data_IF_625108729287
#
_entry.id   IF_625108729287
#
_cell.length_a   1.000
_cell.length_b   1.000
_cell.length_c   1.000
_cell.angle_alpha   90.00
_cell.angle_beta   90.00
_cell.angle_gamma   90.00
#
_symmetry.space_group_name_H-M   'P 1'
#
loop_
_entity.id
_entity.type
_entity.pdbx_description
1 polymer ?
#
# COMPACT_ATOMS: atom_id res chain seq x y z
N UNK A 1 -63.93 -28.30 -50.24
CA UNK A 1 -62.86 -28.81 -49.03
C UNK A 1 -61.60 -29.24 -49.85
N UNK A 2 -60.75 -28.20 -48.95
CA UNK A 2 -59.36 -28.44 -49.75
C UNK A 2 -58.73 -27.76 -48.14
N UNK A 3 -57.80 -28.76 -47.67
CA UNK A 3 -57.36 -28.59 -46.82
C UNK A 3 -55.68 -28.65 -46.53
N UNK A 4 -55.18 -27.83 -47.00
CA UNK A 4 -53.56 -27.64 -47.11
C UNK A 4 -53.15 -27.92 -46.02
N UNK A 5 -52.61 -29.02 -45.71
CA UNK A 5 -51.99 -28.98 -44.21
C UNK A 5 -50.18 -28.69 -44.70
N UNK A 6 -50.26 -27.85 -44.17
CA UNK A 6 -48.91 -27.16 -43.66
C UNK A 6 -47.95 -28.04 -42.61
N UNK A 7 -47.60 -28.83 -43.45
CA UNK A 7 -46.30 -29.89 -42.38
C UNK A 7 -45.00 -28.41 -41.92
N UNK A 8 -45.27 -28.34 -40.80
CA UNK A 8 -44.53 -27.55 -39.70
C UNK A 8 -43.61 -28.83 -39.39
N UNK A 9 -42.51 -28.61 -40.07
CA UNK A 9 -40.99 -29.44 -39.73
C UNK A 9 -40.37 -28.23 -38.91
N UNK A 10 -40.65 -27.96 -37.61
CA UNK A 10 -39.56 -27.33 -36.73
C UNK A 10 -38.81 -29.28 -36.55
N UNK A 11 -38.14 -29.05 -36.81
CA UNK A 11 -36.64 -30.02 -36.74
C UNK A 11 -35.95 -29.11 -35.96
N UNK A 12 -35.58 -29.59 -34.26
CA UNK A 12 -34.36 -28.76 -33.76
C UNK A 12 -33.57 -27.59 -34.54
N UNK A 13 -34.04 -26.73 -34.27
CA UNK A 13 -33.14 -25.07 -34.90
C UNK A 13 -31.90 -25.35 -33.65
N UNK A 14 -30.52 -26.02 -34.27
CA UNK A 14 -29.68 -25.80 -33.52
C UNK A 14 -29.42 -24.16 -33.25
N UNK A 15 -28.82 -23.44 -32.80
CA UNK A 15 -28.59 -22.10 -32.25
C UNK A 15 -28.29 -21.32 -33.45
N UNK A 16 -28.33 -19.80 -34.04
CA UNK A 16 -27.73 -19.58 -34.70
C UNK A 16 -26.75 -18.41 -34.88
N UNK A 17 -26.85 -18.00 -33.75
CA UNK A 17 -25.99 -17.08 -32.99
C UNK A 17 -25.38 -17.57 -31.54
N UNK A 18 -24.12 -17.11 -30.92
CA UNK A 18 -23.89 -17.23 -29.79
C UNK A 18 -24.78 -16.77 -28.86
N UNK A 19 -25.66 -15.87 -29.24
CA UNK A 19 -26.63 -15.21 -28.35
C UNK A 19 -27.81 -15.97 -27.96
N UNK A 20 -27.64 -17.12 -28.48
CA UNK A 20 -28.73 -18.05 -28.44
C UNK A 20 -28.16 -19.09 -27.24
N UNK A 21 -26.87 -19.28 -27.17
CA UNK A 21 -25.95 -20.36 -26.03
C UNK A 21 -25.45 -19.50 -24.67
N UNK A 22 -26.56 -19.63 -23.95
CA UNK A 22 -26.48 -18.95 -22.31
C UNK A 22 -26.07 -20.20 -21.38
N UNK A 23 -25.71 -21.06 -21.64
CA UNK A 23 -24.91 -22.19 -21.00
C UNK A 23 -23.28 -21.66 -20.71
N UNK A 24 -23.27 -21.92 -19.44
CA UNK A 24 -21.23 -21.17 -19.40
C UNK A 24 -20.29 -22.23 -20.30
N UNK A 25 -20.68 -23.33 -19.74
CA UNK A 25 -19.68 -24.26 -20.61
C UNK A 25 -20.04 -24.58 -22.19
N UNK A 26 -20.64 -24.21 -22.90
CA UNK A 26 -21.19 -24.18 -24.30
C UNK A 26 -21.24 -22.87 -24.93
N UNK A 27 -20.33 -21.86 -24.78
CA UNK A 27 -21.16 -20.27 -24.87
C UNK A 27 -21.18 -19.93 -26.62
N UNK A 28 -20.74 -21.05 -26.80
CA UNK A 28 -20.39 -20.71 -28.37
C UNK A 28 -20.74 -21.21 -29.53
N UNK A 29 -21.77 -20.70 -30.58
CA UNK A 29 -22.58 -21.48 -31.73
C UNK A 29 -21.75 -21.97 -32.00
N UNK A 30 -21.30 -23.22 -32.49
CA UNK A 30 -20.15 -23.93 -33.66
C UNK A 30 -21.45 -24.76 -34.24
N UNK A 31 -21.23 -24.69 -35.55
CA UNK A 31 -21.85 -25.74 -36.41
C UNK A 31 -23.32 -25.75 -36.05
N UNK A 32 -23.99 -24.81 -35.29
CA UNK A 32 -25.58 -24.92 -34.87
C UNK A 32 -25.53 -25.90 -33.88
N UNK A 33 -24.25 -26.10 -32.88
CA UNK A 33 -24.60 -26.94 -32.06
C UNK A 33 -23.75 -25.68 -30.87
N UNK A 34 -23.88 -25.41 -29.53
CA UNK A 34 -23.80 -24.67 -28.57
C UNK A 34 -22.63 -25.90 -28.05
N UNK A 35 -21.32 -24.88 -28.11
CA UNK A 35 -20.00 -26.03 -27.84
C UNK A 35 -19.43 -24.46 -26.84
N UNK A 36 -18.40 -25.48 -26.30
CA UNK A 36 -17.28 -25.00 -25.55
C UNK A 36 -16.30 -23.58 -26.29
N UNK A 37 -15.72 -22.76 -25.87
CA UNK A 37 -14.90 -22.31 -26.48
C UNK A 37 -13.64 -22.70 -26.94
N UNK A 38 -13.28 -21.96 -28.30
CA UNK A 38 -12.06 -22.64 -28.54
C UNK A 38 -10.92 -21.71 -28.71
N UNK A 39 -11.19 -20.53 -28.46
CA UNK A 39 -10.41 -19.03 -28.63
C UNK A 39 -10.28 -17.69 -28.07
N UNK A 40 -10.10 -17.21 -27.61
CA UNK A 40 -10.74 -15.47 -27.14
C UNK A 40 -11.53 -14.93 -28.03
N UNK A 41 -10.95 -15.20 -29.17
CA UNK A 41 -11.51 -14.48 -30.67
C UNK A 41 -12.97 -14.61 -30.51
N UNK A 42 -13.23 -15.91 -29.84
CA UNK A 42 -14.85 -16.11 -30.02
C UNK A 42 -15.45 -15.47 -28.99
N UNK A 43 -15.03 -15.68 -27.62
CA UNK A 43 -15.28 -15.01 -26.42
C UNK A 43 -14.97 -13.83 -26.75
N UNK A 44 -14.72 -13.21 -27.05
CA UNK A 44 -14.27 -11.18 -27.06
C UNK A 44 -15.41 -11.28 -28.37
N UNK A 45 -15.54 -11.64 -29.27
CA UNK A 45 -16.87 -11.40 -30.16
C UNK A 45 -18.33 -11.96 -29.69
N UNK A 46 -18.23 -12.95 -28.82
CA UNK A 46 -19.72 -12.76 -27.95
C UNK A 46 -19.99 -11.99 -27.02
N UNK A 47 -19.00 -11.57 -26.31
CA UNK A 47 -18.78 -10.27 -24.85
C UNK A 47 -17.60 -10.19 -24.95
N UNK A 48 -17.48 -9.07 -24.86
CA UNK A 48 -16.33 -7.78 -24.80
C UNK A 48 -16.17 -8.10 -23.06
N UNK A 49 -16.91 -8.20 -22.41
CA UNK A 49 -16.36 -8.15 -21.17
C UNK A 49 -15.96 -9.00 -20.24
N UNK A 50 -16.25 -10.50 -21.21
CA UNK A 50 -15.88 -11.72 -20.60
C UNK A 50 -14.80 -12.15 -22.34
N UNK A 51 -13.57 -11.77 -22.33
CA UNK A 51 -12.88 -11.87 -23.98
C UNK A 51 -12.32 -13.50 -23.71
N UNK A 52 -11.80 -13.73 -22.39
CA UNK A 52 -10.41 -14.55 -22.58
C UNK A 52 -11.37 -16.16 -22.27
N UNK A 53 -10.82 -17.25 -22.88
CA UNK A 53 -11.37 -18.79 -23.27
C UNK A 53 -10.66 -19.82 -22.11
N UNK A 54 -11.07 -19.65 -21.08
CA UNK A 54 -10.61 -20.92 -20.43
C UNK A 54 -10.52 -22.55 -20.66
N UNK A 55 -9.46 -23.32 -20.03
CA UNK A 55 -9.25 -24.09 -20.54
C UNK A 55 -10.55 -25.07 -20.61
N UNK A 56 -11.52 -24.74 -19.75
CA UNK A 56 -12.67 -26.41 -19.64
C UNK A 56 -13.88 -25.07 -20.79
N UNK A 57 -13.27 -24.31 -21.46
CA UNK A 57 -14.18 -23.89 -22.62
C UNK A 57 -15.22 -22.94 -22.49
N UNK A 58 -15.29 -22.04 -21.36
CA UNK A 58 -15.90 -20.79 -20.08
C UNK A 58 -15.28 -19.71 -21.05
N UNK A 59 -15.99 -18.68 -21.69
CA UNK A 59 -15.79 -17.53 -21.52
C UNK A 59 -15.40 -16.60 -20.39
N UNK A 60 -14.75 -15.68 -19.87
CA UNK A 60 -14.26 -15.48 -18.86
C UNK A 60 -13.68 -14.08 -18.95
N UNK A 61 -13.63 -13.26 -18.12
CA UNK A 61 -12.87 -12.06 -17.67
C UNK A 61 -11.67 -12.29 -18.64
N UNK A 62 -10.57 -13.11 -17.90
CA UNK A 62 -9.75 -12.71 -17.91
C UNK A 62 -8.69 -14.84 -17.38
N UNK A 63 -7.71 -14.50 -18.21
CA UNK A 63 -7.38 -15.46 -17.53
C UNK A 63 -5.53 -15.43 -17.47
N UNK A 64 -4.50 -16.30 -16.58
CA UNK A 64 -3.42 -15.80 -17.25
C UNK A 64 -2.52 -15.35 -17.59
N UNK A 65 -2.84 -16.10 -18.79
CA UNK A 65 -2.23 -15.77 -20.23
C UNK A 65 -3.66 -15.13 -21.34
N UNK A 66 -4.15 -14.04 -20.38
CA UNK A 66 -4.74 -13.81 -21.46
C UNK A 66 -6.15 -12.62 -20.42
N UNK A 67 -5.30 -11.47 -20.15
CA UNK A 67 -6.05 -10.58 -19.03
C UNK A 67 -6.31 -9.33 -19.87
N UNK A 68 -6.57 -8.86 -21.14
CA UNK A 68 -7.11 -7.86 -22.37
C UNK A 68 -8.02 -7.60 -21.45
N UNK A 69 -9.22 -8.55 -21.01
CA UNK A 69 -10.34 -7.99 -20.13
C UNK A 69 -10.10 -7.52 -19.16
N UNK A 70 -9.49 -6.76 -18.43
CA UNK A 70 -8.69 -6.02 -17.12
C UNK A 70 -7.70 -4.59 -17.58
N UNK A 71 -8.59 -3.30 -16.89
CA UNK A 71 -8.39 -2.52 -17.16
C UNK A 71 -8.65 -1.90 -16.41
N UNK A 72 -8.14 -0.15 -16.36
CA UNK A 72 -8.81 0.55 -15.34
C UNK A 72 -8.57 0.74 -13.79
N UNK A 73 -9.44 0.81 -13.15
CA UNK A 73 -9.58 0.05 -11.44
C UNK A 73 -9.35 -1.29 -11.64
N UNK A 74 -8.80 -2.34 -12.12
CA UNK A 74 -9.13 -3.33 -12.19
C UNK A 74 -7.90 -4.02 -13.21
N UNK A 75 -6.91 -3.70 -13.30
CA UNK A 75 -5.82 -4.24 -13.89
C UNK A 75 -5.36 -5.32 -14.11
N UNK A 76 -5.94 -6.24 -12.54
CA UNK A 76 -5.11 -7.60 -12.29
C UNK A 76 -6.01 -8.50 -12.78
N UNK A 77 -5.11 -9.72 -13.43
CA UNK A 77 -6.08 -11.16 -13.25
C UNK A 77 -5.88 -11.72 -12.10
N UNK A 78 -7.05 -12.19 -11.42
CA UNK A 78 -7.14 -12.95 -10.50
C UNK A 78 -7.27 -14.69 -11.19
N UNK A 79 -6.35 -14.66 -11.48
CA UNK A 79 -6.12 -16.10 -12.29
C UNK A 79 -7.05 -17.57 -11.66
N UNK A 80 -6.81 -17.28 -10.19
CA UNK A 80 -7.49 -18.77 -9.03
C UNK A 80 -9.35 -18.51 -9.53
N UNK A 81 -10.19 -17.26 -9.47
CA UNK A 81 -11.18 -17.09 -9.75
C UNK A 81 -11.53 -16.44 -11.00
N UNK A 82 -10.59 -16.05 -12.16
CA UNK A 82 -10.83 -15.69 -13.24
C UNK A 82 -11.32 -14.27 -13.82
N UNK A 83 -11.61 -13.60 -12.93
CA UNK A 83 -12.10 -12.26 -12.25
C UNK A 83 -11.01 -11.11 -12.50
N UNK A 84 -11.20 -9.73 -13.16
CA UNK A 84 -10.58 -8.70 -12.97
C UNK A 84 -10.40 -7.89 -11.64
N UNK A 85 -9.52 -7.32 -11.06
CA UNK A 85 -9.15 -7.18 -9.18
C UNK A 85 -8.04 -6.02 -9.21
N UNK A 86 -8.53 -4.74 -8.60
CA UNK A 86 -7.68 -4.05 -8.53
C UNK A 86 -6.41 -4.41 -7.56
N UNK A 87 -4.90 -3.53 -8.13
CA UNK A 87 -3.91 -3.35 -7.32
C UNK A 87 -3.95 -3.07 -6.07
N UNK A 88 -3.29 -3.91 -4.78
CA UNK A 88 -3.43 -3.88 -3.65
C UNK A 88 -1.72 -3.38 -3.48
N UNK A 89 -0.66 -4.29 -3.95
CA UNK A 89 0.70 -3.63 -4.01
C UNK A 89 1.67 -3.46 -4.98
N UNK A 90 2.27 -2.41 -4.90
CA UNK A 90 3.42 -2.11 -6.20
C UNK A 90 4.00 -3.28 -7.18
N UNK A 91 4.31 -3.98 -6.57
CA UNK A 91 4.84 -5.31 -7.42
C UNK A 91 3.91 -5.67 -8.55
N UNK A 92 2.19 -5.67 -8.33
CA UNK A 92 1.36 -5.70 -9.10
C UNK A 92 1.46 -5.05 -10.34
N UNK A 93 2.11 -4.07 -10.56
CA UNK A 93 1.92 -3.41 -11.37
C UNK A 93 3.77 -2.97 -11.84
N UNK A 94 4.53 -3.95 -12.91
CA UNK A 94 5.93 -3.99 -12.21
C UNK A 94 6.25 -3.21 -13.24
N UNK A 95 5.52 -2.30 -14.05
CA UNK A 95 6.16 -1.42 -15.66
C UNK A 95 5.72 0.61 -14.63
N UNK A 96 5.03 -0.32 -13.36
CA UNK A 96 5.00 1.15 -12.80
C UNK A 96 4.53 1.11 -11.17
N UNK A 97 3.51 1.50 -10.55
CA UNK A 97 3.47 1.28 -9.47
C UNK A 97 1.93 1.32 -8.90
N UNK A 98 1.50 0.30 -8.08
CA UNK A 98 0.18 0.82 -7.59
C UNK A 98 -0.38 1.77 -7.31
N UNK A 99 -1.60 2.58 -7.59
CA UNK A 99 -1.86 3.74 -6.94
C UNK A 99 -3.14 2.91 -6.28
N UNK A 100 -2.92 2.37 -4.83
CA UNK A 100 -3.26 2.01 -3.80
C UNK A 100 -4.90 2.17 -3.51
N UNK A 101 -4.93 3.66 -3.50
CA UNK A 101 -6.31 4.09 -2.93
C UNK A 101 -7.67 3.80 -4.28
N UNK A 102 -6.78 3.38 -5.60
CA UNK A 102 -8.07 3.38 -6.62
C UNK A 102 -8.09 2.11 -7.58
N UNK A 103 -6.63 1.32 -6.92
CA UNK A 103 -7.02 -0.08 -7.45
C UNK A 103 -6.67 -0.20 -9.01
N UNK A 104 -5.97 1.26 -9.40
CA UNK A 104 -5.45 1.36 -10.86
C UNK A 104 -3.84 1.41 -11.03
N UNK A 105 -3.35 0.63 -11.91
CA UNK A 105 -1.89 0.68 -11.94
C UNK A 105 -1.60 2.40 -12.51
N UNK A 106 -0.08 3.09 -12.36
CA UNK A 106 -0.29 4.14 -12.68
C UNK A 106 0.23 4.08 -14.10
N UNK A 107 0.39 5.17 -14.63
CA UNK A 107 0.92 5.17 -16.56
C UNK A 107 2.33 4.73 -16.85
N UNK A 108 2.44 4.03 -17.55
CA UNK A 108 4.03 3.49 -17.74
C UNK A 108 5.13 4.62 -18.12
N UNK A 109 4.13 5.82 -18.73
CA UNK A 109 4.95 6.71 -19.29
C UNK A 109 4.99 7.93 -18.54
N UNK A 110 4.38 8.02 -17.63
CA UNK A 110 4.68 8.70 -16.11
C UNK A 110 5.80 8.24 -15.60
N UNK A 111 6.76 7.42 -15.63
CA UNK A 111 7.54 6.53 -15.02
C UNK A 111 9.00 7.61 -15.56
N UNK A 112 9.62 7.78 -14.42
CA UNK A 112 10.77 8.48 -14.56
C UNK A 112 12.10 7.93 -13.39
N UNK A 113 13.13 7.62 -13.66
CA UNK A 113 14.23 7.67 -13.31
C UNK A 113 14.87 8.93 -12.59
N UNK A 114 15.28 9.13 -11.55
CA UNK A 114 15.72 10.16 -10.26
C UNK A 114 16.98 9.79 -9.83
N UNK A 115 18.44 10.17 -10.21
CA UNK A 115 19.18 10.39 -9.93
C UNK A 115 20.00 10.86 -9.74
N UNK A 116 20.77 11.81 -8.49
CA UNK A 116 21.57 13.23 -8.10
C UNK A 116 23.25 12.61 -8.69
N UNK A 117 23.63 11.55 -9.03
CA UNK A 117 24.57 10.78 -9.23
C UNK A 117 24.99 11.27 -10.79
N UNK A 118 23.81 11.29 -11.76
CA UNK A 118 23.73 11.60 -13.36
C UNK A 118 23.17 12.92 -13.39
N UNK A 119 22.78 13.88 -12.54
CA UNK A 119 22.95 15.19 -12.22
C UNK A 119 21.28 15.38 -12.34
N UNK A 120 20.41 14.36 -11.91
CA UNK A 120 19.13 14.51 -12.62
C UNK A 120 18.57 15.57 -10.53
N UNK A 121 17.33 16.13 -10.61
CA UNK A 121 16.65 16.78 -9.59
C UNK A 121 15.60 16.11 -9.41
N UNK A 122 15.50 15.57 -7.87
CA UNK A 122 13.82 15.21 -7.45
C UNK A 122 13.34 16.56 -7.32
N UNK A 123 13.31 17.33 -6.62
CA UNK A 123 12.47 18.50 -6.48
C UNK A 123 11.88 19.14 -7.54
N UNK A 124 12.45 18.76 -9.33
CA UNK A 124 12.24 19.55 -10.61
C UNK A 124 11.19 18.34 -11.27
N UNK A 125 11.71 16.91 -10.80
CA UNK A 125 11.18 15.57 -11.48
C UNK A 125 9.54 15.33 -10.53
N UNK A 126 9.59 16.05 -9.24
CA UNK A 126 8.55 15.49 -8.18
C UNK A 126 7.13 16.75 -8.72
N UNK A 127 6.44 16.27 -9.66
CA UNK A 127 5.15 16.73 -10.01
C UNK A 127 3.64 16.08 -10.05
N UNK A 128 2.83 16.57 -10.32
CA UNK A 128 1.71 15.83 -10.45
C UNK A 128 2.03 14.76 -12.02
N UNK A 129 0.95 13.48 -11.52
CA UNK A 129 0.64 12.70 -12.38
C UNK A 129 2.32 11.84 -12.46
N UNK A 130 3.59 12.22 -11.88
CA UNK A 130 4.97 11.54 -11.79
C UNK A 130 4.94 10.19 -10.90
N UNK A 131 5.76 9.37 -11.35
CA UNK A 131 6.20 8.22 -11.15
C UNK A 131 7.43 8.11 -10.96
N UNK A 132 8.04 8.39 -10.02
CA UNK A 132 10.00 8.57 -9.87
C UNK A 132 10.54 7.31 -9.22
N UNK A 133 11.24 6.12 -9.83
CA UNK A 133 12.10 5.47 -9.18
C UNK A 133 13.28 6.10 -8.96
N UNK A 134 13.77 6.68 -7.57
CA UNK A 134 14.10 7.09 -6.78
C UNK A 134 15.46 6.04 -6.63
N UNK A 135 16.91 6.56 -7.23
CA UNK A 135 18.07 5.79 -7.01
C UNK A 135 19.09 6.88 -5.45
N UNK A 136 19.51 6.05 -5.63
CA UNK A 136 20.72 5.84 -4.38
C UNK A 136 21.29 7.21 -4.68
N UNK A 137 22.06 8.29 -3.60
CA UNK A 137 22.38 9.42 -4.32
C UNK A 137 24.10 8.94 -3.67
N UNK A 138 25.11 8.64 -4.59
CA UNK A 138 26.13 8.03 -3.77
C UNK A 138 25.68 7.14 -2.60
N UNK A 139 27.02 6.05 -1.18
CA UNK A 139 26.06 5.46 -0.53
C UNK A 139 24.63 5.41 0.06
N UNK A 140 25.64 7.30 1.15
CA UNK A 140 24.28 7.61 2.04
C UNK A 140 23.94 8.73 1.97
N UNK A 141 24.40 9.53 1.06
CA UNK A 141 24.12 10.92 0.71
C UNK A 141 22.54 11.19 0.60
N UNK A 142 21.80 12.05 1.60
CA UNK A 142 20.44 12.25 1.15
C UNK A 142 20.20 14.05 0.46
N UNK A 143 19.02 13.50 -0.41
CA UNK A 143 18.43 14.12 -1.64
C UNK A 143 17.87 15.28 -0.17
N UNK A 144 18.96 16.62 -0.44
CA UNK A 144 18.47 17.80 0.52
C UNK A 144 17.24 18.52 -0.46
N UNK A 145 15.94 18.42 -0.16
CA UNK A 145 15.24 18.99 -0.35
C UNK A 145 13.69 19.16 0.49
N UNK A 146 13.27 19.86 -0.12
CA UNK A 146 11.35 20.09 0.15
C UNK A 146 10.89 19.86 -1.11
N UNK A 147 10.23 19.17 -0.40
CA UNK A 147 9.22 18.42 -1.83
C UNK A 147 7.38 18.88 -1.41
N UNK A 148 6.68 19.51 -2.08
CA UNK A 148 5.54 20.06 -1.87
C UNK A 148 4.51 19.62 -3.34
N UNK A 149 3.76 18.64 -2.93
CA UNK A 149 2.70 18.60 -3.92
C UNK A 149 1.19 19.18 -3.39
N UNK A 150 1.02 20.68 -3.95
CA UNK A 150 -0.35 21.03 -3.39
C UNK A 150 -1.70 20.47 -4.79
N UNK A 151 -2.26 19.89 -4.36
CA UNK A 151 -2.79 18.76 -5.51
C UNK A 151 -2.00 18.00 -6.23
N UNK A 152 -3.22 16.88 -6.67
CA UNK A 152 -2.28 16.24 -8.17
C UNK A 152 -2.21 14.80 -7.33
N UNK A 153 -1.58 13.80 -7.99
CA UNK A 153 -1.12 12.46 -7.66
C UNK A 153 0.79 12.83 -7.70
N UNK A 154 1.67 11.91 -7.55
CA UNK A 154 2.41 10.95 -7.55
C UNK A 154 3.00 10.03 -6.97
N UNK A 155 4.18 9.73 -7.34
CA UNK A 155 4.43 8.28 -6.36
C UNK A 155 6.24 8.53 -6.86
N UNK A 156 6.93 8.09 -5.24
CA UNK A 156 8.36 7.72 -5.40
C UNK A 156 8.59 6.58 -4.81
N UNK A 157 9.22 5.53 -5.34
CA UNK A 157 9.90 4.19 -5.16
C UNK A 157 11.28 3.88 -5.28
N UNK A 158 12.07 3.22 -4.14
CA UNK A 158 13.33 3.19 -4.69
C UNK A 158 13.55 2.30 -5.78
N UNK A 159 14.57 2.78 -6.51
CA UNK A 159 14.92 1.31 -7.53
C UNK A 159 15.47 0.08 -6.60
N UNK A 160 14.88 -0.73 -7.24
CA UNK A 160 15.44 -2.28 -6.36
C UNK A 160 17.16 -2.35 -5.79
N UNK A 161 16.76 -2.84 -4.74
CA UNK A 161 17.92 -2.68 -3.93
C UNK A 161 18.52 -1.36 -3.13
N UNK A 162 18.00 -0.46 -3.76
CA UNK A 162 18.01 1.00 -3.06
C UNK A 162 17.44 1.44 -1.79
N UNK A 163 18.13 2.66 -1.33
CA UNK A 163 17.38 2.88 -0.19
C UNK A 163 17.70 4.28 -0.21
N UNK A 164 17.12 5.02 -0.69
CA UNK A 164 17.15 6.47 -0.83
C UNK A 164 16.77 7.62 0.20
N UNK A 165 17.78 8.48 0.61
CA UNK A 165 17.52 9.01 1.61
C UNK A 165 17.24 10.66 0.91
N UNK A 166 15.67 11.26 1.52
CA UNK A 166 15.26 12.51 1.69
C UNK A 166 15.49 13.32 2.93
N UNK A 167 16.27 14.38 2.66
CA UNK A 167 16.16 14.99 4.01
C UNK A 167 15.59 17.03 4.02
N UNK A 168 15.37 17.26 5.01
CA UNK A 168 14.37 18.59 4.56
C UNK A 168 15.43 19.62 4.40
N UNK A 169 15.47 20.87 4.27
CA UNK A 169 15.84 21.84 4.37
C UNK A 169 15.96 22.40 5.52
N UNK A 170 15.19 22.09 6.60
CA UNK A 170 14.74 22.86 7.89
C UNK A 170 14.77 23.76 8.01
N UNK A 171 13.62 24.71 6.89
CA UNK A 171 12.47 25.69 6.78
C UNK A 171 10.99 25.05 6.70
N UNK A 172 10.51 24.07 6.42
CA UNK A 172 9.25 23.08 6.19
C UNK A 172 9.29 21.59 6.40
N UNK A 173 8.45 21.28 6.05
CA UNK A 173 8.94 19.59 6.30
C UNK A 173 9.33 19.45 5.29
N UNK A 174 9.79 18.11 5.70
CA UNK A 174 10.84 17.29 3.81
C UNK A 174 10.24 17.14 3.05
N UNK A 175 8.93 16.67 3.54
CA UNK A 175 7.88 16.55 2.37
C UNK A 175 6.38 17.29 2.97
N UNK A 176 5.44 18.08 2.30
CA UNK A 176 4.17 18.88 2.37
C UNK A 176 3.44 18.34 1.12
N UNK A 177 1.96 17.68 1.52
CA UNK A 177 1.04 17.16 0.85
C UNK A 177 -0.08 18.09 1.32
N UNK A 178 -0.83 18.91 -0.15
CA UNK A 178 -1.75 19.76 0.50
C UNK A 178 -3.02 19.82 -0.34
N UNK A 179 -3.94 20.13 0.05
CA UNK A 179 -5.42 20.36 -0.81
C UNK A 179 -5.66 19.09 -1.67
N UNK A 180 -5.82 18.38 -1.53
CA UNK A 180 -6.46 16.86 -2.00
C UNK A 180 -5.07 16.13 -2.51
N UNK A 181 -3.90 16.54 -2.31
CA UNK A 181 -2.69 15.76 -3.08
C UNK A 181 -2.79 13.93 -2.43
N UNK A 182 -2.34 13.19 -3.60
CA UNK A 182 -2.48 11.83 -3.05
C UNK A 182 -0.62 11.76 -3.10
N UNK A 183 -0.25 10.94 -2.64
CA UNK A 183 1.52 10.72 -2.19
C UNK A 183 1.55 9.34 -2.10
N UNK A 184 2.29 8.78 -3.23
CA UNK A 184 2.78 7.09 -2.63
C UNK A 184 4.34 7.01 -2.61
N UNK A 185 4.96 6.89 -1.32
CA UNK A 185 6.12 6.61 -0.54
C UNK A 185 6.81 5.12 -0.49
N UNK A 186 7.53 4.53 -1.47
CA UNK A 186 7.42 2.90 -1.28
C UNK A 186 8.49 2.47 -1.48
N UNK A 187 8.75 0.91 -1.30
CA UNK A 187 9.90 0.19 -0.99
C UNK A 187 11.44 0.43 -0.81
N UNK A 188 11.66 0.93 0.28
CA UNK A 188 13.03 1.31 0.69
C UNK A 188 13.14 3.13 0.80
N UNK A 189 12.29 3.77 0.43
CA UNK A 189 12.27 4.98 0.26
C UNK A 189 12.56 5.85 2.04
N UNK A 190 12.99 6.69 2.26
CA UNK A 190 13.38 6.99 3.65
C UNK A 190 13.57 8.36 3.64
N UNK A 191 12.69 9.22 4.44
CA UNK A 191 12.38 10.70 4.69
C UNK A 191 13.25 10.76 6.27
N UNK A 192 13.89 11.73 6.22
CA UNK A 192 15.17 11.10 7.32
C UNK A 192 15.89 12.82 7.85
N UNK A 193 15.94 12.56 8.88
CA UNK A 193 17.27 13.43 9.67
C UNK A 193 16.93 15.22 9.25
N UNK A 194 15.93 15.83 9.45
CA UNK A 194 15.37 16.90 9.08
C UNK A 194 15.69 17.65 10.82
N UNK A 195 16.89 18.64 10.73
CA UNK A 195 17.43 18.81 12.05
C UNK A 195 16.63 20.20 12.62
N UNK A 196 15.61 20.23 11.90
CA UNK A 196 14.25 21.17 12.53
C UNK A 196 13.17 20.87 13.21
N UNK A 197 13.21 21.40 14.82
CA UNK A 197 12.24 20.77 15.53
C UNK A 197 10.53 21.19 15.28
N UNK A 198 10.25 22.55 14.75
CA UNK A 198 9.49 22.69 14.20
C UNK A 198 8.45 22.36 13.16
N UNK A 199 8.94 21.60 12.06
CA UNK A 199 7.85 20.96 10.88
C UNK A 199 8.82 19.51 11.18
N UNK A 200 7.24 18.55 10.98
CA UNK A 200 7.98 16.88 11.23
C UNK A 200 8.40 16.65 9.75
N UNK A 201 8.71 15.49 9.31
CA UNK A 201 9.08 14.61 8.28
C UNK A 201 8.30 14.97 7.08
N UNK A 202 6.86 14.43 7.43
CA UNK A 202 5.97 14.64 6.42
C UNK A 202 4.85 14.95 7.02
N UNK A 203 4.12 16.62 6.11
CA UNK A 203 3.04 16.94 6.59
C UNK A 203 1.93 16.66 5.48
N UNK A 204 0.73 16.25 5.72
CA UNK A 204 -0.48 16.43 5.10
C UNK A 204 -1.57 16.88 5.78
N UNK A 205 -2.21 18.11 5.16
CA UNK A 205 -3.07 18.93 5.47
C UNK A 205 -3.97 18.63 4.25
N UNK A 206 -5.09 18.60 4.57
CA UNK A 206 -6.59 17.69 3.94
C UNK A 206 -5.83 17.02 2.68
N UNK A 207 -4.79 16.14 2.81
CA UNK A 207 -4.24 15.33 1.54
C UNK A 207 -4.22 14.08 1.79
N UNK A 208 -3.78 12.97 1.20
CA UNK A 208 -3.43 11.66 1.59
C UNK A 208 -2.04 11.51 1.08
N UNK A 209 -1.52 10.56 1.86
CA UNK A 209 -0.24 9.80 2.40
C UNK A 209 0.08 8.19 2.13
N UNK A 210 0.38 7.60 1.09
CA UNK A 210 0.46 6.22 1.12
C UNK A 210 1.90 5.26 1.55
N UNK A 211 2.21 5.48 2.78
CA UNK A 211 3.69 4.65 2.92
C UNK A 211 3.73 3.27 3.24
N UNK A 212 4.32 2.79 2.10
CA UNK A 212 4.45 1.11 2.12
C UNK A 212 5.98 0.78 2.00
N UNK A 213 6.45 0.35 2.75
CA UNK A 213 7.58 -0.47 2.94
C UNK A 213 9.06 0.61 3.29
N UNK A 214 8.33 1.87 3.91
CA UNK A 214 9.24 3.04 3.56
C UNK A 214 9.49 3.19 5.05
N UNK A 215 10.50 4.26 5.61
CA UNK A 215 10.49 4.69 6.78
C UNK A 215 11.23 6.06 6.92
N UNK A 216 9.98 7.11 8.32
CA UNK A 216 10.28 7.91 8.27
C UNK A 216 10.95 7.71 9.70
N UNK A 217 12.49 8.78 9.72
CA UNK A 217 13.42 8.23 10.85
C UNK A 217 14.43 9.49 11.18
N UNK A 218 13.94 9.74 12.31
CA UNK A 218 14.87 10.49 13.19
C UNK A 218 14.88 12.13 12.87
N UNK A 219 13.30 12.68 12.44
CA UNK A 219 13.04 13.91 12.09
C UNK A 219 13.05 14.28 13.55
N UNK A 220 13.82 15.37 13.62
CA UNK A 220 13.56 16.47 14.85
C UNK A 220 11.81 17.15 15.46
N UNK A 221 11.43 17.22 14.39
CA UNK A 221 9.83 18.02 14.71
C UNK A 221 8.66 17.08 14.67
N UNK A 222 9.37 15.38 14.41
CA UNK A 222 8.13 14.55 14.45
C UNK A 222 8.18 13.68 12.97
N UNK A 223 7.27 13.20 13.15
CA UNK A 223 7.69 11.83 12.14
C UNK A 223 6.79 12.34 10.87
N UNK A 224 5.76 12.03 11.00
CA UNK A 224 3.90 12.15 10.37
C UNK A 224 3.12 13.11 11.09
N UNK A 225 2.97 14.81 10.57
CA UNK A 225 2.04 15.36 11.13
C UNK A 225 0.71 14.99 9.96
N UNK A 226 -0.90 14.56 10.04
CA UNK A 226 -2.02 14.61 9.65
C UNK A 226 -2.82 15.58 10.39
N UNK A 227 -3.49 16.59 9.72
CA UNK A 227 -4.35 18.01 9.60
C UNK A 227 -5.18 18.09 8.70
N UNK A 228 -6.43 18.58 9.19
CA UNK A 228 -7.57 18.98 8.35
C UNK A 228 -8.16 18.27 7.64
N UNK A 229 -8.69 17.02 8.31
CA UNK A 229 -8.81 15.95 7.14
C UNK A 229 -7.93 14.96 5.86
N UNK A 230 -6.52 15.12 6.45
CA UNK A 230 -5.59 14.45 6.34
C UNK A 230 -5.90 12.81 6.27
N UNK A 231 -5.29 12.07 5.69
CA UNK A 231 -5.28 10.84 5.49
C UNK A 231 -3.88 9.88 5.74
N UNK A 232 -3.52 8.70 6.20
CA UNK A 232 -2.60 8.21 5.72
C UNK A 232 -2.78 6.52 5.79
N UNK A 233 -2.30 5.89 4.85
CA UNK A 233 -1.75 4.70 5.39
C UNK A 233 -0.56 3.88 5.30
N UNK A 234 -0.04 3.48 6.85
CA UNK A 234 1.22 3.27 7.17
C UNK A 234 1.40 2.06 7.11
N UNK A 235 1.68 1.15 5.77
CA UNK A 235 2.21 -0.34 5.40
C UNK A 235 3.46 -1.11 5.42
N UNK A 236 3.66 -1.86 6.38
CA UNK A 236 5.21 -2.87 6.54
C UNK A 236 5.95 -0.88 6.86
N UNK A 237 5.84 -0.08 7.48
CA UNK A 237 6.82 1.17 7.35
C UNK A 237 7.11 1.11 8.56
N UNK A 238 8.23 2.07 8.91
CA UNK A 238 9.06 2.48 10.12
C UNK A 238 8.80 3.89 10.14
N UNK A 239 8.40 4.05 11.29
CA UNK A 239 8.57 5.02 12.07
C UNK A 239 9.26 5.64 13.28
N UNK A 240 10.42 5.85 13.33
CA UNK A 240 11.24 5.83 14.49
C UNK A 240 12.26 6.52 15.07
N UNK A 241 12.84 7.15 16.16
CA UNK A 241 13.34 8.25 16.56
C UNK A 241 13.00 9.69 15.87
N UNK A 242 11.81 9.92 15.55
CA UNK A 242 11.54 11.09 15.31
C UNK A 242 10.77 11.67 17.21
N UNK A 243 10.93 13.35 16.40
CA UNK A 243 10.91 13.97 17.80
C UNK A 243 12.18 14.46 18.50
N UNK A 244 11.88 15.42 18.95
CA UNK A 244 13.34 16.24 19.82
C UNK A 244 12.66 16.39 21.52
N UNK A 245 11.65 15.88 22.32
CA UNK A 245 10.99 16.92 23.23
C UNK A 245 10.50 17.87 22.93
N UNK A 246 10.36 18.60 22.00
CA UNK A 246 10.24 19.96 22.26
C UNK A 246 8.61 19.95 21.52
N UNK A 247 7.88 20.77 21.84
CA UNK A 247 6.52 21.18 21.60
C UNK A 247 5.97 21.36 20.08
N UNK A 248 5.19 20.91 19.36
CA UNK A 248 4.58 19.85 19.48
C UNK A 248 4.99 18.44 18.43
N UNK A 249 6.33 17.85 18.99
CA UNK A 249 6.84 17.04 18.54
C UNK A 249 6.51 15.79 19.02
N UNK A 250 5.95 14.48 17.72
CA UNK A 250 5.67 13.06 18.21
C UNK A 250 6.20 12.61 16.96
N UNK A 251 5.78 11.28 16.81
CA UNK A 251 6.05 10.01 15.97
C UNK A 251 5.14 10.11 15.14
N UNK A 252 3.76 9.71 15.32
CA UNK A 252 2.37 10.38 14.39
C UNK A 252 1.31 11.38 15.10
N UNK A 253 0.89 12.06 14.46
CA UNK A 253 0.30 13.29 14.71
C UNK A 253 -1.05 13.32 14.19
N UNK A 254 -2.01 13.05 14.97
CA UNK A 254 -3.43 13.21 13.79
C UNK A 254 -4.64 13.90 14.50
N UNK A 255 -4.27 15.07 13.41
CA UNK A 255 -5.58 15.91 14.05
C UNK A 255 -6.73 16.37 12.98
N UNK A 256 -7.91 16.05 13.30
CA UNK A 256 -8.93 16.09 12.04
C UNK A 256 -9.27 15.46 11.56
N UNK A 257 -8.54 13.95 11.71
CA UNK A 257 -7.35 13.25 10.26
C UNK A 257 -7.74 11.65 10.74
N UNK A 258 -7.74 11.03 9.57
CA UNK A 258 -7.86 9.22 9.77
C UNK A 258 -6.13 8.75 9.61
N UNK A 259 -6.22 8.09 10.49
CA UNK A 259 -4.92 6.57 9.77
C UNK A 259 -5.21 5.68 10.06
N UNK A 260 -4.77 4.52 9.25
CA UNK A 260 -4.83 3.56 9.22
C UNK A 260 -2.90 3.36 9.39
N UNK A 261 -2.61 1.81 10.40
CA UNK A 261 -1.73 1.49 10.83
C UNK A 261 -1.57 0.08 10.38
N UNK A 262 -0.44 -0.78 9.62
CA UNK A 262 -0.40 -2.51 8.80
C UNK A 262 0.37 -2.96 9.38
N UNK A 263 0.79 -4.18 9.82
CA UNK A 263 2.09 -3.97 10.33
C UNK A 263 3.08 -3.03 10.40
N UNK A 264 3.47 -1.86 10.89
CA UNK A 264 3.95 -0.49 10.95
C UNK A 264 4.47 -0.73 12.56
N UNK A 265 6.06 -0.16 12.80
CA UNK A 265 6.74 -0.19 13.75
C UNK A 265 7.01 1.41 13.99
N UNK A 266 6.16 1.89 14.64
CA UNK A 266 6.10 3.34 15.22
C UNK A 266 7.28 3.35 16.60
N UNK A 267 8.63 3.20 16.60
CA UNK A 267 9.43 2.98 17.95
C UNK A 267 10.47 4.15 18.15
N UNK A 268 10.39 4.64 19.85
CA UNK A 268 11.90 5.08 19.74
C UNK A 268 11.33 6.13 19.90
N UNK A 269 10.66 6.85 19.19
CA UNK A 269 10.02 8.36 18.82
C UNK A 269 10.20 9.31 20.51
N UNK A 270 10.30 10.52 20.31
CA UNK A 270 10.65 11.59 21.38
C UNK A 270 9.53 12.49 21.52
N UNK A 271 8.71 12.27 22.05
CA UNK A 271 7.50 13.12 21.98
C UNK A 271 7.39 14.42 23.16
N UNK A 272 6.78 15.19 22.93
CA UNK A 272 6.52 15.91 24.58
C UNK A 272 5.49 16.15 25.47
N UNK A 273 4.93 15.08 25.02
CA UNK A 273 3.46 14.66 25.51
C UNK A 273 4.07 13.21 25.71
N UNK A 274 2.98 12.53 24.69
CA UNK A 274 3.33 11.26 24.03
C UNK A 274 3.94 10.83 22.98
N UNK A 275 4.88 10.20 22.65
CA UNK A 275 6.17 10.00 22.12
C UNK A 275 5.65 9.66 20.75
N UNK A 276 4.78 8.34 20.63
CA UNK A 276 4.75 7.86 19.20
C UNK A 276 3.21 7.90 18.43
N UNK A 277 2.29 8.30 19.11
CA UNK A 277 1.28 8.09 18.30
C UNK A 277 0.25 8.93 20.02
N UNK A 278 -0.07 10.44 18.94
CA UNK A 278 -1.16 11.66 19.19
C UNK A 278 -2.07 11.50 18.32
N UNK A 279 -3.61 11.82 18.88
CA UNK A 279 -4.43 11.96 18.11
C UNK A 279 -5.52 12.48 19.04
N UNK A 280 -6.54 13.73 17.90
CA UNK A 280 -7.57 14.19 18.53
C UNK A 280 -8.42 14.39 17.26
N UNK A 281 -10.00 14.42 17.25
CA UNK A 281 -10.98 14.09 16.64
C UNK A 281 -10.79 13.86 15.70
N UNK A 282 -9.89 12.60 15.21
CA UNK A 282 -9.52 11.69 14.30
C UNK A 282 -10.04 10.04 14.58
N UNK A 283 -9.85 9.45 12.93
CA UNK A 283 -10.36 8.26 13.15
C UNK A 283 -8.79 7.30 12.98
N UNK A 284 -8.41 6.40 13.82
CA UNK A 284 -7.18 6.07 13.59
C UNK A 284 -7.40 4.32 14.21
N UNK A 285 -7.09 3.83 13.01
CA UNK A 285 -6.61 1.93 13.15
C UNK A 285 -5.47 1.58 13.21
N UNK A 286 -5.32 0.50 13.95
CA UNK A 286 -3.86 -0.41 13.98
C UNK A 286 -4.11 -1.69 14.18
N UNK A 287 -3.37 -2.32 13.29
CA UNK A 287 -4.02 -3.79 13.06
C UNK A 287 -2.11 -4.07 12.55
N UNK A 288 -1.67 -5.14 13.76
CA UNK A 288 -0.35 -6.40 13.38
C UNK A 288 0.79 -4.88 13.17
N UNK A 289 0.78 -4.14 13.96
CA UNK A 289 1.49 -2.99 14.73
C UNK A 289 2.45 -3.12 15.86
N UNK A 290 3.02 -2.45 16.00
CA UNK A 290 4.25 -2.12 16.81
C UNK A 290 4.19 -0.66 17.42
N UNK A 291 3.92 -0.02 18.64
CA UNK A 291 3.86 1.28 19.18
C UNK A 291 4.19 1.17 20.39
N UNK A 292 5.76 2.09 20.72
CA UNK A 292 7.03 2.36 21.66
C UNK A 292 7.64 3.54 21.52
N UNK A 293 7.65 4.23 22.91
CA UNK A 293 8.37 5.65 22.67
C UNK A 293 9.38 5.61 23.50
N UNK A 294 10.15 6.79 23.42
CA UNK A 294 11.73 6.43 24.40
C UNK A 294 11.05 6.50 26.26
N UNK A 295 10.12 7.07 26.23
CA UNK A 295 9.18 6.67 27.53
C UNK A 295 7.87 6.20 27.49
N UNK A 296 7.09 5.81 28.99
CA UNK A 296 6.37 4.62 29.45
C UNK A 296 4.43 5.35 29.16
N UNK A 297 4.23 6.27 28.05
CA UNK A 297 3.72 7.23 27.78
C UNK A 297 3.16 6.95 25.98
N UNK A 298 3.55 6.16 25.26
CA UNK A 298 3.37 6.48 23.78
C UNK A 298 2.08 7.07 23.18
N UNK A 299 0.97 6.25 23.74
CA UNK A 299 -0.19 6.82 22.91
C UNK A 299 -1.13 7.77 23.68
N UNK A 300 -1.53 8.59 22.99
CA UNK A 300 -2.39 9.74 23.36
C UNK A 300 -3.34 9.80 22.23
N UNK A 301 -4.40 8.64 22.03
CA UNK A 301 -4.99 8.65 21.13
C UNK A 301 -6.70 8.20 21.21
N UNK A 302 -7.31 8.95 21.67
CA UNK A 302 -8.86 8.36 22.52
C UNK A 302 -9.72 8.29 21.35
N UNK A 303 -10.28 6.84 21.14
CA UNK A 303 -11.35 5.98 20.45
C UNK A 303 -10.38 5.40 19.22
N UNK A 304 -9.11 5.46 19.29
CA UNK A 304 -8.06 4.04 18.74
C UNK A 304 -9.22 3.15 18.56
N UNK A 305 -8.73 2.39 17.73
CA UNK A 305 -9.06 0.79 17.67
C UNK A 305 -8.28 -0.03 16.90
N UNK A 306 -7.77 -1.21 18.20
CA UNK A 306 -6.45 -1.88 17.47
C UNK A 306 -6.43 -3.11 17.90
N UNK A 307 -6.43 -3.85 16.80
CA UNK A 307 -6.44 -5.43 16.98
C UNK A 307 -5.25 -6.00 16.52
N UNK A 308 -4.47 -6.82 17.33
CA UNK A 308 -3.39 -7.81 17.00
C UNK A 308 -2.09 -7.16 17.13
N UNK A 309 -1.81 -5.84 18.14
CA UNK A 309 -0.75 -5.06 18.00
C UNK A 309 -0.37 -5.07 19.49
N UNK A 310 0.88 -4.29 19.92
CA UNK A 310 1.66 -4.17 21.08
C UNK A 310 1.84 -2.84 21.63
N UNK A 311 2.02 -2.28 22.35
CA UNK A 311 2.68 -0.94 23.33
C UNK A 311 2.73 -1.14 23.98
N UNK A 312 3.63 0.04 24.36
CA UNK A 312 3.75 0.13 26.26
C UNK A 312 2.50 0.61 27.09
N UNK A 313 1.49 0.33 26.49
CA UNK A 313 0.45 1.27 27.50
C UNK A 313 -0.54 0.03 26.49
N UNK A 314 -1.60 0.27 27.52
CA UNK A 314 -3.35 -0.63 27.04
C UNK A 314 -3.62 0.84 26.59
N UNK A 315 -3.93 1.15 25.21
CA UNK A 315 -4.96 2.01 24.92
C UNK A 315 -5.49 1.33 23.95
N UNK A 316 -6.98 1.27 23.53
CA UNK A 316 -7.63 1.01 22.36
C UNK A 316 -7.46 -0.09 21.63
N UNK A 317 -7.33 -1.01 22.80
CA UNK A 317 -6.81 -2.84 22.60
C UNK A 317 -5.87 -2.92 22.12
N UNK A 318 -4.66 -2.27 22.23
CA UNK A 318 -3.22 -2.62 22.37
C UNK A 318 -3.39 -3.63 23.00
N UNK A 319 -1.88 -4.42 22.85
CA UNK A 319 -1.11 -5.48 24.22
C UNK A 319 -0.53 -4.60 25.08
N UNK A 320 -0.21 -4.09 25.78
CA UNK A 320 0.58 -3.58 27.07
C UNK A 320 2.09 -4.90 26.97
N UNK A 321 2.79 -4.98 26.83
CA UNK A 321 3.99 -5.11 27.18
C UNK A 321 5.27 -4.59 27.80
N UNK A 322 4.91 -3.78 28.14
CA UNK A 322 5.62 -2.95 29.27
C UNK A 322 6.00 -1.90 28.58
N UNK A 323 6.95 -1.21 28.75
CA UNK A 323 8.06 -0.16 28.49
C UNK A 323 9.09 -0.49 27.57
N UNK A 324 9.44 -0.12 26.49
CA UNK A 324 10.15 -0.16 25.17
C UNK A 324 11.40 -0.82 25.80
N UNK A 325 11.57 -2.11 25.51
CA UNK A 325 13.38 -2.63 25.76
C UNK A 325 13.82 -2.78 24.48
N UNK A 326 15.02 -1.95 24.61
CA UNK A 326 16.16 -1.47 23.16
C UNK A 326 16.49 -2.81 22.65
N UNK A 327 16.74 -4.10 23.40
CA UNK A 327 16.94 -5.45 23.12
C UNK A 327 16.19 -6.02 22.12
N UNK A 328 14.89 -5.98 22.46
CA UNK A 328 14.06 -6.45 21.39
C UNK A 328 14.75 -5.68 19.40
N UNK A 329 15.25 -4.75 19.44
CA UNK A 329 15.77 -4.19 18.11
C UNK A 329 17.22 -4.31 18.10
N UNK A 330 17.47 -4.31 16.76
CA UNK A 330 18.93 -4.40 16.55
C UNK A 330 19.53 -3.76 16.90
N UNK A 331 19.84 -1.81 16.79
CA UNK A 331 20.16 -1.03 17.36
C UNK A 331 19.29 0.18 17.14
N UNK A 332 19.07 0.60 18.20
CA UNK A 332 18.35 1.79 18.30
C UNK A 332 18.69 2.80 18.59
N UNK A 333 18.60 4.19 17.50
CA UNK A 333 17.83 4.05 17.07
C UNK A 333 18.15 3.75 15.40
N UNK A 334 19.22 3.47 15.24
CA UNK A 334 19.98 3.38 13.86
C UNK A 334 19.08 2.10 12.70
N UNK A 335 19.11 1.14 13.86
CA UNK A 335 18.00 -0.45 13.06
C UNK A 335 17.20 -0.57 13.76
N UNK A 336 16.32 -0.18 13.52
CA UNK A 336 14.64 -0.77 14.37
C UNK A 336 14.38 -2.21 13.65
N UNK A 337 15.32 -2.92 13.11
CA UNK A 337 15.05 -4.55 12.66
C UNK A 337 14.60 -5.30 14.20
N UNK A 338 13.99 -5.93 14.22
CA UNK A 338 13.75 -7.05 15.30
C UNK A 338 14.83 -7.60 16.04
N UNK A 339 15.09 -8.10 16.79
CA UNK A 339 16.39 -9.62 16.97
C UNK A 339 15.35 -10.61 17.45
N UNK A 340 15.80 -11.85 17.78
CA UNK A 340 15.22 -12.58 18.35
C UNK A 340 14.71 -12.89 19.41
N UNK A 341 15.40 -11.84 20.59
CA UNK A 341 14.63 -11.55 21.55
C UNK A 341 12.84 -10.62 21.42
N UNK A 342 12.98 -9.64 20.46
CA UNK A 342 11.50 -9.08 19.52
C UNK A 342 11.23 -10.44 19.13
N UNK A 343 11.43 -11.25 18.35
CA UNK A 343 10.29 -12.48 18.08
C UNK A 343 9.66 -13.19 18.80
N UNK A 344 10.61 -13.33 20.21
CA UNK A 344 10.15 -14.34 21.13
C UNK A 344 8.62 -13.79 21.79
N UNK A 345 8.90 -11.90 21.72
CA UNK A 345 7.43 -11.05 22.61
C UNK A 345 6.88 -11.01 21.47
N UNK A 346 7.07 -10.90 20.27
CA UNK A 346 5.69 -9.99 19.21
C UNK A 346 5.71 -11.31 17.79
N UNK A 347 6.32 -12.23 18.27
CA UNK A 347 6.03 -13.21 17.27
C UNK A 347 4.62 -13.95 17.26
N UNK A 348 4.12 -13.54 18.33
CA UNK A 348 1.97 -14.56 18.08
C UNK A 348 1.33 -13.34 18.69
N UNK A 349 1.85 -12.21 18.49
CA UNK A 349 0.78 -10.80 18.54
C UNK A 349 0.23 -10.30 17.44
N UNK A 350 0.85 -10.59 15.93
CA UNK A 350 0.21 -10.30 14.99
C UNK A 350 -0.98 -11.27 14.22
N UNK A 351 -1.54 -11.68 13.52
CA UNK A 351 -2.91 -12.35 12.81
C UNK A 351 -3.01 -11.96 11.46
N UNK A 352 -2.39 -12.60 10.50
CA UNK A 352 -2.24 -12.61 9.24
C UNK A 352 -3.74 -12.89 8.39
N UNK A 353 -4.70 -11.99 7.88
CA UNK A 353 -5.38 -11.75 7.64
C UNK A 353 -5.19 -11.94 6.01
N UNK A 354 -6.69 -12.55 5.16
CA UNK A 354 -6.38 -12.15 3.87
C UNK A 354 -6.83 -10.67 3.32
N UNK A 355 -5.64 -10.28 2.20
CA UNK A 355 -5.71 -8.96 1.71
C UNK A 355 -3.95 -8.28 2.61
N UNK A 356 -3.72 -8.81 3.19
CA UNK A 356 -2.30 -8.25 4.45
C UNK A 356 -1.08 -8.85 3.17
N UNK A 357 -0.34 -7.75 3.86
CA UNK A 357 1.17 -8.24 2.95
C UNK A 357 1.50 -9.47 2.79
N UNK A 358 2.49 -10.35 1.85
CA UNK A 358 3.14 -11.12 1.75
C UNK A 358 4.61 -11.23 2.25
N UNK A 359 4.90 -10.04 2.06
CA UNK A 359 6.21 -9.61 2.80
C UNK A 359 6.61 -8.46 3.48
N UNK A 360 7.62 -8.94 4.16
CA UNK A 360 7.81 -7.51 5.21
C UNK A 360 7.98 -6.09 4.71
N UNK A 361 8.69 -6.01 5.27
CA UNK A 361 9.85 -4.28 4.65
C UNK A 361 10.83 -4.57 4.03
N UNK A 362 11.77 -5.46 4.46
CA UNK A 362 12.77 -6.47 4.10
C UNK A 362 12.88 -7.11 2.99
N UNK A 363 11.72 -7.73 2.86
CA UNK A 363 11.53 -8.54 1.92
C UNK A 363 11.47 -10.23 2.28
N UNK A 364 10.84 -10.12 3.31
CA UNK A 364 11.03 -11.75 4.14
C UNK A 364 9.28 -11.93 4.36
N UNK A 365 9.09 -13.28 4.07
CA UNK A 365 7.85 -13.77 3.72
C UNK A 365 6.82 -13.53 4.73
N UNK A 366 5.99 -13.40 4.69
CA UNK A 366 5.05 -13.37 5.49
C UNK A 366 4.16 -14.94 5.06
N UNK A 367 2.96 -15.10 6.13
CA UNK A 367 2.62 -16.73 6.18
C UNK A 367 1.60 -16.93 5.21
N UNK A 368 0.57 -15.65 4.74
CA UNK A 368 -0.27 -16.01 3.46
C UNK A 368 -1.09 -16.77 3.79
N UNK A 369 -1.81 -17.01 4.84
CA UNK A 369 -2.78 -17.88 5.37
C UNK A 369 -3.60 -17.17 6.04
N UNK A 370 -5.08 -17.07 6.20
CA UNK A 370 -6.08 -16.71 6.53
C UNK A 370 -6.21 -16.84 8.19
N UNK A 371 -5.87 -16.25 9.36
CA UNK A 371 -6.24 -16.94 10.43
C UNK A 371 -4.76 -17.30 10.92
N UNK A 372 -4.09 -17.17 10.19
CA UNK A 372 -2.36 -17.59 11.04
C UNK A 372 -1.82 -16.24 12.04
N UNK A 373 -1.18 -16.75 13.50
CA UNK A 373 -0.41 -16.03 13.46
C UNK A 373 0.83 -15.57 13.00
N UNK A 374 1.38 -14.35 13.52
CA UNK A 374 2.36 -13.42 12.62
C UNK A 374 3.31 -12.48 13.50
N UNK A 375 4.04 -11.90 13.43
CA UNK A 375 4.95 -11.09 13.73
C UNK A 375 4.70 -9.99 13.55
N UNK A 376 3.96 -9.20 14.47
CA UNK A 376 3.88 -7.61 14.67
C UNK A 376 4.80 -6.79 14.59
N UNK A 377 4.56 -5.51 13.69
CA UNK A 377 5.37 -4.79 13.28
C UNK A 377 5.94 -4.77 12.04
N UNK A 378 6.80 -4.27 11.27
CA UNK A 378 6.96 -3.81 9.82
C UNK A 378 8.23 -4.86 9.29
N UNK A 379 8.87 -5.71 10.56
CA UNK A 379 9.79 -6.95 10.09
C UNK A 379 9.71 -7.83 10.90
N UNK A 380 10.44 -9.01 10.23
CA UNK A 380 10.67 -10.36 10.59
C UNK A 380 11.91 -10.40 10.95
N UNK A 381 12.59 -11.24 12.29
CA UNK A 381 13.95 -11.18 11.81
C UNK A 381 14.29 -12.42 11.77
#
# INVERSE_FOLDING_TARGET
MSTTDASSTTGPQGCAGDEECDEAASPVCIDQVCSPCESDAQCAAKDPANPACRDDGQCVQCTASNDDGCGGATPICDAAVNTCMGCAFHEQCPDSACRIATGECFDEAAVIHVDADDGDNLAAEFVDGSVIILHNYGTMTPYTVSLVLDTGVAAILAAPGDAPRIQGLGSAASISLENGAELYLANGVQVIGSTDAMFPGIAVDNASLYLDRARVVQNAGGGISLDNGGYALVRNAVLAANGSGFQPTTGLRVIDSSLDLLYASVVANDGNVQDSLICSNGTVTVRNSLIFGVTDDSVGCPGLGATYSAADSNAGGLNDAGPLNPMWFQTLPTNPALTAMGLAEFGDVAQWQSGDPLIDIDGDARPGVDGSADVAGADIP
#
